data_IF_806699423099
#
_entry.id   IF_806699423099
#
_cell.length_a   1.000
_cell.length_b   1.000
_cell.length_c   1.000
_cell.angle_alpha   90.00
_cell.angle_beta   90.00
_cell.angle_gamma   90.00
#
_symmetry.space_group_name_H-M   'P 1'
#
loop_
_entity.id
_entity.type
_entity.pdbx_description
1 polymer ?
#
# COMPACT_ATOMS: atom_id res chain seq x y z
N UNK A 1 20.75 -2.42 26.48
CA UNK A 1 22.16 -2.09 26.15
C UNK A 1 22.46 -3.37 25.43
N UNK A 2 22.50 -2.62 23.44
CA UNK A 2 22.74 -3.68 22.65
C UNK A 2 23.48 -3.98 22.17
N UNK A 3 24.71 -5.00 22.23
CA UNK A 3 26.27 -5.23 21.98
C UNK A 3 25.81 -5.19 20.55
N UNK A 4 26.09 -4.73 19.42
CA UNK A 4 26.47 -4.86 18.28
C UNK A 4 28.12 -5.39 17.71
N UNK A 5 28.12 -7.27 17.37
CA UNK A 5 29.14 -7.45 17.10
C UNK A 5 29.38 -7.19 15.87
N UNK A 6 30.75 -6.42 15.35
CA UNK A 6 31.11 -6.02 14.09
C UNK A 6 31.06 -7.42 13.38
N UNK A 7 30.41 -7.19 12.09
CA UNK A 7 30.92 -8.69 11.31
C UNK A 7 32.04 -8.26 10.48
N UNK A 8 33.02 -9.07 10.53
CA UNK A 8 34.39 -8.61 9.48
C UNK A 8 34.21 -9.47 8.77
N UNK A 9 33.99 -9.05 7.68
CA UNK A 9 34.11 -9.53 6.20
C UNK A 9 35.88 -9.60 5.75
N UNK A 10 36.19 -10.81 6.06
CA UNK A 10 37.56 -10.21 5.13
C UNK A 10 37.83 -10.65 3.96
N UNK A 11 37.73 -9.14 3.05
CA UNK A 11 38.28 -9.22 1.34
C UNK A 11 38.84 -9.55 1.10
N UNK A 12 39.35 -10.73 0.69
CA UNK A 12 39.95 -11.46 -0.14
C UNK A 12 40.22 -10.86 -1.63
N UNK A 13 41.37 -9.81 -1.58
CA UNK A 13 42.16 -9.65 -2.55
C UNK A 13 42.47 -10.82 -3.77
N UNK A 14 42.07 -10.59 -4.85
CA UNK A 14 42.44 -11.46 -6.13
C UNK A 14 43.81 -11.86 -6.27
N UNK A 15 44.60 -12.36 -6.19
CA UNK A 15 45.75 -12.59 -6.85
C UNK A 15 46.05 -12.34 -7.73
N UNK A 16 45.95 -11.24 -8.19
CA UNK A 16 47.08 -10.78 -10.12
C UNK A 16 48.63 -11.50 -10.05
N UNK A 17 48.80 -12.77 -10.16
CA UNK A 17 50.18 -12.89 -11.08
C UNK A 17 50.64 -11.71 -11.68
N UNK A 18 52.01 -11.15 -11.06
CA UNK A 18 52.87 -10.19 -11.65
C UNK A 18 53.34 -10.97 -12.82
N UNK A 19 52.82 -11.01 -14.30
CA UNK A 19 53.35 -12.10 -15.16
C UNK A 19 52.42 -11.98 -16.52
N UNK A 20 51.52 -11.32 -16.66
CA UNK A 20 51.01 -11.26 -18.06
C UNK A 20 50.79 -10.11 -18.20
N UNK A 21 50.93 -9.55 -19.43
CA UNK A 21 50.87 -7.82 -20.27
C UNK A 21 49.66 -7.09 -20.55
N UNK A 22 49.44 -6.59 -20.30
CA UNK A 22 47.98 -5.86 -21.24
C UNK A 22 47.00 -6.26 -21.72
N UNK A 23 46.10 -7.31 -20.94
CA UNK A 23 44.59 -6.52 -21.43
C UNK A 23 44.05 -5.96 -20.18
N UNK A 24 43.63 -4.74 -20.40
CA UNK A 24 42.82 -4.11 -19.15
C UNK A 24 41.67 -5.07 -18.44
N UNK A 25 41.72 -5.66 -17.36
CA UNK A 25 40.32 -6.52 -16.80
C UNK A 25 39.39 -5.34 -16.94
N UNK A 26 38.91 -4.98 -18.39
CA UNK A 26 37.20 -4.64 -18.21
C UNK A 26 36.20 -5.43 -17.50
N UNK A 27 36.08 -5.38 -16.16
CA UNK A 27 35.21 -5.86 -14.92
C UNK A 27 34.11 -5.42 -15.77
N UNK A 28 33.52 -6.63 -16.58
CA UNK A 28 32.19 -6.37 -17.47
C UNK A 28 31.40 -6.44 -16.44
N UNK A 29 30.61 -5.20 -16.07
CA UNK A 29 29.76 -5.48 -15.12
C UNK A 29 28.35 -5.99 -14.96
N UNK A 30 28.07 -6.83 -16.62
CA UNK A 30 27.13 -7.77 -16.74
C UNK A 30 27.50 -9.26 -16.18
N UNK A 31 28.69 -9.87 -16.16
CA UNK A 31 28.98 -10.59 -15.60
C UNK A 31 28.85 -10.44 -14.18
N UNK A 32 29.89 -9.36 -13.43
CA UNK A 32 29.63 -9.30 -12.06
C UNK A 32 27.89 -9.14 -12.14
N UNK A 33 27.49 -8.37 -12.19
CA UNK A 33 26.11 -8.83 -11.84
C UNK A 33 25.00 -10.02 -11.91
N UNK A 34 25.19 -11.21 -12.67
CA UNK A 34 25.26 -12.33 -13.34
C UNK A 34 25.76 -13.35 -12.36
N UNK A 35 27.00 -12.85 -11.65
CA UNK A 35 27.72 -13.67 -10.60
C UNK A 35 27.03 -14.09 -9.52
N UNK A 36 26.84 -12.36 -9.30
CA UNK A 36 26.62 -12.03 -7.55
C UNK A 36 24.57 -12.15 -7.60
N UNK A 37 23.57 -12.06 -8.73
CA UNK A 37 22.23 -11.35 -8.78
C UNK A 37 22.01 -12.30 -7.58
N UNK A 38 21.90 -13.79 -7.12
CA UNK A 38 21.14 -13.76 -5.65
C UNK A 38 21.16 -13.12 -4.62
N UNK A 39 22.99 -12.70 -4.37
CA UNK A 39 23.58 -11.55 -3.33
C UNK A 39 22.94 -10.15 -3.48
N UNK A 40 22.78 -9.59 -4.47
CA UNK A 40 22.56 -8.23 -4.81
C UNK A 40 20.96 -7.94 -4.76
N UNK A 41 20.05 -8.82 -5.26
CA UNK A 41 18.80 -8.85 -5.19
C UNK A 41 18.14 -8.57 -3.50
N UNK A 42 18.47 -9.33 -2.44
CA UNK A 42 18.08 -8.74 -1.02
C UNK A 42 18.20 -7.82 -0.66
N UNK A 43 19.50 -7.03 -1.46
CA UNK A 43 20.18 -5.77 -1.17
C UNK A 43 19.16 -4.73 -1.78
N UNK A 44 19.01 -4.98 -3.15
CA UNK A 44 18.50 -3.88 -4.00
C UNK A 44 16.96 -4.10 -3.44
N UNK A 45 16.22 -5.04 -3.15
CA UNK A 45 14.70 -4.89 -2.84
C UNK A 45 14.87 -4.15 -1.18
N UNK A 46 15.94 -4.01 -0.21
CA UNK A 46 15.82 -3.86 1.43
C UNK A 46 16.09 -2.25 0.88
N UNK A 47 16.95 -1.77 -0.35
CA UNK A 47 17.40 -0.23 -0.56
C UNK A 47 15.87 0.82 -1.00
N UNK A 48 15.15 -0.39 -2.24
CA UNK A 48 14.05 0.20 -2.35
C UNK A 48 13.12 -0.04 -1.39
N UNK A 49 12.60 -1.06 -0.45
CA UNK A 49 12.44 -0.79 0.99
C UNK A 49 11.86 0.30 1.69
N UNK A 50 13.88 0.72 1.91
CA UNK A 50 13.96 1.54 2.69
C UNK A 50 14.23 2.92 2.37
N UNK A 51 13.99 3.98 0.82
CA UNK A 51 13.64 4.56 0.25
C UNK A 51 12.18 4.84 -0.23
N UNK A 52 11.71 3.74 -0.14
CA UNK A 52 9.56 4.10 0.07
C UNK A 52 9.39 4.18 1.34
N UNK A 53 10.19 3.66 2.29
CA UNK A 53 9.36 3.80 3.47
C UNK A 53 10.01 5.42 4.14
N UNK A 54 10.68 5.80 3.80
CA UNK A 54 11.81 6.64 3.86
C UNK A 54 10.57 8.15 2.52
N UNK A 55 10.08 7.95 2.17
CA UNK A 55 9.14 8.80 1.15
C UNK A 55 7.76 8.64 1.79
N UNK A 56 7.53 7.76 2.76
CA UNK A 56 6.24 7.45 3.02
C UNK A 56 6.19 8.31 4.55
N UNK A 57 7.69 8.07 5.49
CA UNK A 57 7.48 8.81 6.71
C UNK A 57 8.02 10.11 6.68
N UNK A 58 8.51 10.82 5.06
CA UNK A 58 8.49 12.39 5.06
C UNK A 58 7.22 13.38 5.22
N UNK A 59 6.02 12.63 5.26
CA UNK A 59 4.84 13.16 6.17
C UNK A 59 4.11 12.52 6.97
N UNK A 60 4.40 12.46 7.89
CA UNK A 60 3.30 11.83 8.80
C UNK A 60 2.49 12.51 9.42
N UNK A 61 1.07 12.44 9.50
CA UNK A 61 0.38 13.15 9.80
C UNK A 61 -0.28 13.31 11.44
N UNK A 62 -0.84 13.93 11.79
CA UNK A 62 -1.43 14.07 13.16
C UNK A 62 -3.13 13.08 12.89
N UNK A 63 -3.09 11.84 13.81
CA UNK A 63 -4.22 11.08 14.12
C UNK A 63 -5.33 11.96 14.29
N UNK A 64 -5.33 12.99 14.92
CA UNK A 64 -6.67 14.05 15.02
C UNK A 64 -7.27 14.42 13.19
N UNK A 65 -6.56 14.43 12.37
CA UNK A 65 -6.37 15.01 11.40
C UNK A 65 -7.84 13.76 9.96
N UNK A 66 -7.85 12.44 10.83
CA UNK A 66 -8.73 11.34 10.25
C UNK A 66 -9.83 12.10 9.77
N UNK A 67 -10.45 12.80 11.12
CA UNK A 67 -11.72 13.55 10.46
C UNK A 67 -11.97 14.53 9.23
N UNK A 68 -10.77 15.17 9.14
CA UNK A 68 -10.81 15.95 7.97
C UNK A 68 -11.00 15.05 6.22
N UNK A 69 -10.34 13.98 6.66
CA UNK A 69 -10.87 13.22 5.22
C UNK A 69 -12.08 13.13 4.91
N UNK A 70 -12.20 13.90 4.02
CA UNK A 70 -14.26 13.65 3.19
C UNK A 70 -14.22 13.04 2.08
N UNK A 71 -15.04 12.17 1.91
CA UNK A 71 -15.55 12.10 0.37
C UNK A 71 -15.67 13.56 -0.57
N UNK A 72 -15.08 13.27 -1.77
CA UNK A 72 -15.59 14.54 -2.24
C UNK A 72 -16.09 14.19 -3.65
N UNK A 73 -16.78 15.54 -4.23
CA UNK A 73 -18.07 15.96 -4.75
C UNK A 73 -16.99 14.70 -6.47
N UNK A 74 -18.69 13.66 -6.51
CA UNK A 74 -17.94 12.83 -7.71
C UNK A 74 -17.22 11.90 -7.77
N UNK A 75 -16.73 11.83 -5.88
CA UNK A 75 -15.78 10.78 -5.71
C UNK A 75 -16.28 9.15 -5.38
N UNK A 76 -16.19 8.12 -6.28
CA UNK A 76 -16.77 6.95 -5.83
C UNK A 76 -16.26 6.93 -4.58
N UNK A 77 -17.34 6.02 -3.88
CA UNK A 77 -16.71 4.82 -2.39
C UNK A 77 -15.64 4.10 -2.31
N UNK A 78 -15.28 3.75 -4.13
CA UNK A 78 -13.70 2.61 -3.82
C UNK A 78 -12.48 4.03 -3.84
N UNK A 79 -12.78 4.97 -4.68
CA UNK A 79 -11.74 6.07 -4.98
C UNK A 79 -11.82 6.36 -3.19
N UNK A 80 -12.31 6.85 -2.97
CA UNK A 80 -12.45 7.35 -1.35
C UNK A 80 -12.24 6.39 -0.30
N UNK A 81 -11.94 5.03 -0.25
CA UNK A 81 -11.50 4.27 0.20
C UNK A 81 -9.79 4.04 0.18
N UNK A 82 -9.63 3.72 -0.84
CA UNK A 82 -8.52 3.97 -1.18
C UNK A 82 -7.43 4.61 -0.88
N UNK A 83 -8.25 6.14 -0.97
CA UNK A 83 -7.48 7.04 -0.75
C UNK A 83 -7.68 7.12 0.74
N UNK A 84 -8.19 6.43 1.54
CA UNK A 84 -8.71 7.01 2.93
C UNK A 84 -7.55 5.91 3.91
N UNK A 85 -7.56 4.95 3.19
CA UNK A 85 -6.39 3.73 3.25
C UNK A 85 -4.92 4.26 3.30
N UNK A 86 -4.64 5.14 2.46
CA UNK A 86 -3.26 6.16 1.60
C UNK A 86 -2.97 7.03 3.23
N UNK A 87 -3.96 7.91 3.20
CA UNK A 87 -3.87 9.34 4.61
C UNK A 87 -3.68 8.30 5.58
N UNK A 88 -4.52 7.36 6.31
CA UNK A 88 -4.91 6.49 7.46
C UNK A 88 -3.51 5.75 7.82
N UNK A 89 -2.92 5.32 6.48
CA UNK A 89 -1.69 4.65 6.91
C UNK A 89 -0.47 5.35 7.22
N UNK A 90 -0.43 6.55 7.11
CA UNK A 90 0.49 7.78 7.30
C UNK A 90 0.47 8.16 8.74
N UNK A 91 -0.56 7.96 9.57
CA UNK A 91 -0.96 8.22 10.57
C UNK A 91 -0.62 7.01 11.87
N UNK A 92 0.69 6.67 12.06
CA UNK A 92 1.39 6.09 13.10
C UNK A 92 0.66 6.17 14.66
N UNK A 93 0.73 5.32 14.92
CA UNK A 93 -0.39 5.04 16.06
C UNK A 93 -1.84 5.78 16.55
N UNK A 94 -2.38 5.67 15.51
CA UNK A 94 -3.84 6.35 15.26
C UNK A 94 -4.68 4.47 15.64
N UNK A 95 -5.40 4.69 16.34
CA UNK A 95 -6.17 3.93 16.98
C UNK A 95 -7.48 3.18 16.21
N UNK A 96 -7.54 2.38 16.19
CA UNK A 96 -8.57 1.62 15.18
C UNK A 96 -9.91 1.80 14.93
N UNK A 97 -10.90 2.20 16.24
CA UNK A 97 -11.63 2.61 16.57
C UNK A 97 -11.44 4.64 15.25
N UNK A 98 -10.85 5.16 15.61
CA UNK A 98 -10.74 6.47 15.14
C UNK A 98 -10.51 6.36 14.15
N UNK A 99 -9.70 5.71 13.46
CA UNK A 99 -9.78 5.06 11.76
C UNK A 99 -11.52 4.62 11.34
N UNK A 100 -12.28 3.84 12.11
CA UNK A 100 -13.30 3.77 11.61
C UNK A 100 -13.99 5.10 12.21
N UNK A 101 -14.60 5.00 12.91
CA UNK A 101 -15.07 6.87 13.27
C UNK A 101 -14.81 7.39 12.19
N UNK A 102 -13.85 7.76 11.76
CA UNK A 102 -13.23 8.77 10.64
C UNK A 102 -13.77 8.82 9.35
N UNK A 103 -13.60 7.09 8.76
CA UNK A 103 -14.14 6.82 7.53
C UNK A 103 -15.96 6.96 7.86
N UNK A 104 -16.95 6.55 8.61
CA UNK A 104 -17.93 6.65 8.86
C UNK A 104 -18.51 8.22 8.89
N UNK A 105 -17.64 9.34 9.65
CA UNK A 105 -18.24 10.41 9.18
C UNK A 105 -17.62 11.38 8.23
N UNK A 106 -16.80 10.56 7.12
CA UNK A 106 -16.02 11.53 6.03
C UNK A 106 -16.67 10.51 4.88
N UNK A 107 -17.54 9.21 4.87
CA UNK A 107 -18.15 8.71 3.95
C UNK A 107 -19.67 9.77 3.54
N UNK A 108 -20.07 9.96 2.04
CA UNK A 108 -21.20 10.80 2.06
C UNK A 108 -22.46 9.67 1.64
N UNK A 109 -22.08 8.62 2.14
CA UNK A 109 -23.61 7.52 1.96
C UNK A 109 -23.72 7.03 2.96
N UNK A 110 -25.34 7.93 3.78
CA UNK A 110 -25.87 7.14 4.40
C UNK A 110 -26.42 5.82 4.61
N UNK A 111 -26.59 5.03 3.48
CA UNK A 111 -27.20 3.62 3.78
C UNK A 111 -25.68 3.03 4.07
N UNK A 112 -24.28 3.27 3.67
CA UNK A 112 -23.22 2.41 4.20
C UNK A 112 -22.92 3.06 5.03
N UNK A 113 -23.48 3.83 5.79
CA UNK A 113 -23.05 4.52 7.28
C UNK A 113 -24.21 3.64 8.06
N UNK A 114 -25.42 3.42 7.52
CA UNK A 114 -26.11 2.76 8.50
C UNK A 114 -25.76 1.01 8.13
N UNK A 115 -25.49 0.85 7.38
CA UNK A 115 -24.66 -0.45 7.11
C UNK A 115 -23.75 -1.17 8.49
N UNK A 116 -22.96 -0.06 8.64
CA UNK A 116 -21.34 -0.17 9.13
C UNK A 116 -22.08 0.19 10.78
N UNK A 117 -22.99 0.62 11.03
CA UNK A 117 -23.53 1.15 12.46
C UNK A 117 -24.24 -0.24 12.94
N UNK A 118 -24.95 -0.71 11.99
CA UNK A 118 -25.50 -2.50 12.34
C UNK A 118 -24.81 -3.46 13.01
N UNK A 119 -23.55 -3.56 12.14
CA UNK A 119 -22.54 -4.20 12.90
C UNK A 119 -21.20 -3.07 12.66
N UNK A 120 -21.10 -2.88 13.77
CA UNK A 120 -19.86 -2.40 13.92
C UNK A 120 -18.45 -2.60 13.72
N UNK A 121 -17.69 -2.88 13.09
CA UNK A 121 -16.48 -3.39 12.35
C UNK A 121 -15.52 -2.83 13.97
N UNK A 122 -15.08 -4.02 13.85
CA UNK A 122 -13.19 -3.44 15.17
C UNK A 122 -11.93 -3.63 13.90
N UNK A 123 -12.33 -3.67 13.17
CA UNK A 123 -11.02 -3.72 12.32
C UNK A 123 -11.06 -2.62 11.21
N UNK A 124 -10.28 -2.18 10.47
CA UNK A 124 -10.22 -1.33 9.18
C UNK A 124 -10.25 -2.49 8.04
N UNK A 125 -10.20 -3.58 8.35
CA UNK A 125 -9.84 -4.65 7.67
C UNK A 125 -11.58 -5.23 6.89
N UNK A 126 -11.86 -5.34 8.42
CA UNK A 126 -13.71 -5.46 8.93
C UNK A 126 -14.52 -4.80 7.87
N UNK A 127 -14.21 -3.24 7.82
CA UNK A 127 -14.87 -2.18 7.48
C UNK A 127 -14.60 -2.41 5.49
N UNK A 128 -13.61 -2.59 5.49
CA UNK A 128 -13.39 -2.47 4.27
C UNK A 128 -14.14 -3.65 3.34
N UNK A 129 -13.80 -4.47 4.05
CA UNK A 129 -15.31 -6.01 3.85
C UNK A 129 -16.76 -5.88 3.23
N UNK A 130 -17.31 -4.98 4.56
CA UNK A 130 -17.98 -4.83 4.55
C UNK A 130 -18.33 -3.86 3.39
N UNK A 131 -17.57 -2.63 3.30
CA UNK A 131 -17.97 -1.91 2.33
C UNK A 131 -17.29 -2.24 0.87
N UNK A 132 -16.83 -2.91 0.34
CA UNK A 132 -16.90 -3.72 -0.86
C UNK A 132 -17.91 -4.57 -1.06
N UNK A 133 -18.32 -5.35 0.01
CA UNK A 133 -19.94 -5.90 -0.23
C UNK A 133 -20.77 -5.18 -0.45
N UNK A 134 -21.09 -4.02 0.26
CA UNK A 134 -22.19 -3.00 -0.35
C UNK A 134 -21.99 -2.29 -1.47
N UNK A 135 -20.82 -1.72 -2.11
CA UNK A 135 -20.74 -1.34 -3.55
C UNK A 135 -20.67 -2.00 -4.61
N UNK A 136 -20.73 -3.98 -4.71
CA UNK A 136 -20.99 -5.11 -4.85
C UNK A 136 -22.75 -5.35 -4.93
N UNK A 137 -23.37 -5.11 -3.59
CA UNK A 137 -24.55 -5.16 -3.94
C UNK A 137 -25.16 -4.00 -4.49
N UNK A 138 -25.09 -2.89 -4.79
CA UNK A 138 -25.34 -1.60 -5.08
C UNK A 138 -25.25 -1.88 -6.93
N UNK A 139 -24.29 -2.41 -7.31
CA UNK A 139 -23.74 -2.60 -8.38
C UNK A 139 -24.99 -3.48 -9.38
N UNK A 140 -25.17 -5.16 -8.42
CA UNK A 140 -25.62 -5.83 -8.93
C UNK A 140 -27.28 -5.43 -8.55
N UNK A 141 -27.83 -4.11 -7.99
CA UNK A 141 -29.34 -3.78 -8.03
C UNK A 141 -29.39 -3.02 -9.45
N UNK A 142 -28.07 -2.27 -9.74
CA UNK A 142 -28.11 -0.92 -10.60
C UNK A 142 -28.59 -1.89 -12.19
N UNK A 143 -27.71 -3.29 -12.31
CA UNK A 143 -27.54 -3.94 -13.02
C UNK A 143 -29.01 -4.66 -13.51
N UNK A 144 -29.89 -4.84 -12.52
CA UNK A 144 -30.86 -5.95 -12.42
C UNK A 144 -32.23 -4.62 -13.31
N UNK A 145 -31.86 -3.33 -13.10
CA UNK A 145 -32.53 -2.02 -13.17
C UNK A 145 -32.99 -1.80 -14.38
N UNK A 146 -31.50 -1.75 -15.04
CA UNK A 146 -31.11 -1.75 -16.89
C UNK A 146 -31.84 -2.80 -17.46
N UNK A 147 -31.91 -4.64 -17.10
CA UNK A 147 -32.15 -5.17 -17.23
C UNK A 147 -33.61 -5.43 -17.58
N UNK A 148 -34.59 -4.68 -16.49
CA UNK A 148 -35.85 -4.39 -16.75
C UNK A 148 -36.53 -3.54 -17.43
N UNK A 149 -35.55 -2.42 -17.81
CA UNK A 149 -36.02 -1.48 -18.79
C UNK A 149 -36.11 -2.13 -20.42
N UNK A 150 -34.99 -2.53 -20.64
CA UNK A 150 -34.78 -3.26 -21.68
C UNK A 150 -35.97 -3.83 -22.51
N UNK A 151 -36.45 -5.07 -21.62
CA UNK A 151 -37.73 -5.68 -22.17
C UNK A 151 -39.21 -4.97 -22.18
N UNK A 152 -39.54 -3.58 -21.82
CA UNK A 152 -40.44 -2.89 -21.93
C UNK A 152 -40.27 -1.68 -23.01
N UNK A 153 -39.78 -1.91 -24.27
CA UNK A 153 -39.52 -0.97 -25.09
C UNK A 153 -40.08 -1.66 -26.69
N UNK A 154 -40.62 -2.79 -26.01
CA UNK A 154 -41.28 -4.11 -27.15
C UNK A 154 -42.60 -4.31 -26.71
N UNK A 155 -43.36 -2.97 -26.76
CA UNK A 155 -45.30 -3.58 -27.20
C UNK A 155 -45.49 -2.76 -27.60
#
# INVERSE_FOLDING_TARGET
MANTTPLVTTITKPAINPGEANTSPGVNIQEFCEEYYEDILPIIMEKVRHDRQKEQNKYVKDPVEIHNIKQRDGETIEDFMERFKTETGRMKGAPECMRISGFMHGVNNPELTKRLNEHVPKTMKEMMITTTAFIRGEAAVASKKKGHVSWKAHV
#
